data_IF_134745488287
#
_entry.id   IF_134745488287
#
_cell.length_a   1.000
_cell.length_b   1.000
_cell.length_c   1.000
_cell.angle_alpha   90.00
_cell.angle_beta   90.00
_cell.angle_gamma   90.00
#
_symmetry.space_group_name_H-M   'P 1'
#
loop_
_entity.id
_entity.type
_entity.pdbx_description
1 polymer ?
#
# COMPACT_ATOMS: atom_id res chain seq x y z
N UNK A 1 -24.79 -9.08 -3.97
CA UNK A 1 -23.56 -9.38 -2.67
C UNK A 1 -22.73 -8.21 -2.58
N UNK A 2 -23.00 -7.28 -1.75
CA UNK A 2 -21.81 -6.44 -1.52
C UNK A 2 -20.44 -7.45 -0.83
N UNK A 3 -19.24 -7.21 -1.83
CA UNK A 3 -18.40 -7.14 -1.28
C UNK A 3 -17.76 -6.58 -0.11
N UNK A 4 -17.84 -6.66 1.25
CA UNK A 4 -17.37 -6.09 2.37
C UNK A 4 -15.96 -6.22 1.67
N UNK A 5 -15.16 -5.06 1.67
CA UNK A 5 -13.77 -5.25 1.53
C UNK A 5 -13.36 -4.89 3.21
N UNK A 6 -13.32 -5.57 3.72
CA UNK A 6 -12.34 -5.30 4.81
C UNK A 6 -11.29 -4.89 5.37
N UNK A 7 -10.59 -4.43 4.19
CA UNK A 7 -9.05 -4.06 4.06
C UNK A 7 -9.88 -2.15 4.59
N UNK A 8 -8.52 -1.42 5.34
CA UNK A 8 -8.42 -0.62 5.30
C UNK A 8 -8.08 0.38 3.97
N UNK A 9 -9.03 1.52 3.55
CA UNK A 9 -8.17 2.36 2.72
C UNK A 9 -6.60 2.33 3.04
N UNK A 10 -6.54 2.59 3.77
CA UNK A 10 -5.20 3.25 4.25
C UNK A 10 -4.22 2.04 4.35
N UNK A 11 -4.56 1.14 4.40
CA UNK A 11 -3.34 -0.27 4.38
C UNK A 11 -3.35 -0.37 2.91
N UNK A 12 -4.22 -0.63 2.12
CA UNK A 12 -4.23 -0.93 0.65
C UNK A 12 -3.41 0.20 0.01
N UNK A 13 -3.57 1.93 0.26
CA UNK A 13 -2.82 2.73 -0.38
C UNK A 13 -1.26 2.80 0.22
N UNK A 14 -0.70 2.52 1.58
CA UNK A 14 -0.03 1.94 2.27
C UNK A 14 0.98 1.20 1.28
N UNK A 15 0.30 -0.14 1.49
CA UNK A 15 0.96 -1.23 0.18
C UNK A 15 1.26 -0.81 -0.95
N UNK A 16 0.22 -0.14 -1.85
CA UNK A 16 0.49 0.16 -2.88
C UNK A 16 1.33 0.97 -3.39
N UNK A 17 1.62 2.24 -2.34
CA UNK A 17 2.71 2.95 -2.18
C UNK A 17 4.37 2.47 -1.89
N UNK A 18 4.67 1.19 -0.80
CA UNK A 18 5.57 0.71 -0.75
C UNK A 18 6.04 -0.16 -2.19
N UNK A 19 4.89 -0.77 -2.92
CA UNK A 19 5.76 -1.28 -3.54
C UNK A 19 5.78 -0.57 -5.18
N UNK A 20 5.23 0.73 -5.33
CA UNK A 20 6.15 2.03 -5.81
C UNK A 20 7.31 2.48 -5.59
N UNK A 21 7.27 2.29 -4.42
CA UNK A 21 8.85 2.56 -3.74
C UNK A 21 9.89 1.72 -3.99
N UNK A 22 9.64 0.45 -3.95
CA UNK A 22 10.25 -0.88 -4.13
C UNK A 22 10.33 -1.10 -6.30
N UNK A 23 9.98 -0.02 -6.78
CA UNK A 23 10.04 0.56 -8.06
C UNK A 23 9.20 -1.36 -8.98
N UNK A 24 7.95 -2.17 -7.89
CA UNK A 24 6.84 -2.35 -8.40
C UNK A 24 6.35 -1.55 -8.93
N UNK A 25 5.71 -2.28 -10.74
CA UNK A 25 4.36 -1.68 -11.16
C UNK A 25 3.29 -1.89 -11.31
N UNK A 26 3.01 -3.63 -10.94
CA UNK A 26 1.84 -4.45 -11.38
C UNK A 26 1.29 -4.75 -9.61
N UNK A 27 0.36 -4.96 -9.68
CA UNK A 27 -0.60 -5.70 -8.49
C UNK A 27 0.33 -7.18 -8.03
N UNK A 28 1.00 -7.91 -8.70
CA UNK A 28 1.63 -8.91 -8.82
C UNK A 28 2.69 -9.10 -7.97
N UNK A 29 3.58 -7.78 -7.95
CA UNK A 29 4.37 -6.83 -7.26
C UNK A 29 3.84 -6.77 -6.17
N UNK A 30 2.68 -5.90 -5.72
CA UNK A 30 2.19 -5.84 -4.63
C UNK A 30 1.30 -6.90 -3.35
N UNK A 31 1.40 -7.99 -4.54
CA UNK A 31 1.41 -9.15 -3.64
C UNK A 31 2.62 -9.57 -2.92
N UNK A 32 3.68 -9.73 -3.56
CA UNK A 32 5.27 -10.07 -3.85
C UNK A 32 5.79 -9.40 -2.98
N UNK A 33 5.58 -8.10 -2.79
CA UNK A 33 5.99 -6.88 -1.64
C UNK A 33 5.24 -7.26 0.07
N UNK A 34 3.96 -7.96 -0.59
CA UNK A 34 2.98 -8.22 0.82
C UNK A 34 3.64 -9.67 1.35
N UNK A 35 4.02 -10.45 0.46
CA UNK A 35 4.34 -11.69 1.18
C UNK A 35 5.78 -11.59 1.96
N UNK A 36 7.18 -10.92 0.79
CA UNK A 36 8.21 -10.20 1.15
C UNK A 36 8.25 -9.59 2.35
N UNK A 37 7.76 -8.41 2.54
CA UNK A 37 7.18 -7.83 3.88
C UNK A 37 6.41 -7.70 4.83
N UNK A 38 5.78 -9.31 4.67
CA UNK A 38 4.42 -9.42 5.74
C UNK A 38 4.65 -9.34 7.40
N UNK A 39 5.49 -9.10 7.56
CA UNK A 39 6.02 -8.85 9.20
C UNK A 39 6.34 -7.50 9.13
N UNK A 40 6.60 -6.77 8.38
CA UNK A 40 7.22 -5.30 8.65
C UNK A 40 5.96 -4.40 8.54
N UNK A 41 5.23 -5.40 7.35
CA UNK A 41 3.81 -4.62 7.12
C UNK A 41 2.79 -4.92 7.84
N UNK A 42 3.19 -5.81 8.58
CA UNK A 42 1.72 -6.68 9.86
C UNK A 42 1.75 -5.45 11.24
N UNK A 43 3.35 -4.69 11.13
CA UNK A 43 3.60 -4.19 12.31
C UNK A 43 3.25 -2.49 11.90
N UNK A 44 3.51 -1.74 11.09
CA UNK A 44 3.18 -0.88 9.95
C UNK A 44 1.62 -0.36 10.03
N UNK A 45 0.76 -1.60 9.20
CA UNK A 45 -0.20 -1.46 9.06
C UNK A 45 -1.30 -2.38 9.60
N UNK A 46 -2.00 -2.81 10.51
CA UNK A 46 -2.58 -3.41 10.68
C UNK A 46 -3.94 -3.90 10.10
N UNK A 47 -2.67 -5.03 8.90
CA UNK A 47 -3.29 -5.74 7.83
C UNK A 47 -4.34 -6.98 9.11
N UNK A 48 -4.84 -6.63 9.30
CA UNK A 48 -5.96 -7.30 10.17
C UNK A 48 -6.68 -8.10 9.35
N UNK A 49 -6.51 -7.91 7.81
CA UNK A 49 -7.31 -9.03 6.81
C UNK A 49 -6.38 -9.35 5.77
N UNK A 50 -5.05 -9.25 5.80
CA UNK A 50 -4.12 -9.65 5.39
C UNK A 50 -3.70 -8.58 3.95
N UNK A 51 -3.36 -9.14 2.81
CA UNK A 51 -2.42 -8.39 1.74
C UNK A 51 -3.64 -8.21 0.66
N UNK A 52 -3.82 -6.91 0.18
CA UNK A 52 -4.89 -6.70 -0.37
C UNK A 52 -4.85 -7.51 -1.84
N UNK A 53 -6.03 -8.46 -2.58
CA UNK A 53 -6.28 -9.17 -3.58
C UNK A 53 -6.05 -8.01 -4.50
N UNK A 54 -5.59 -8.88 -5.83
CA UNK A 54 -5.80 -8.17 -7.05
C UNK A 54 -7.26 -7.23 -7.52
N UNK A 55 -8.57 -7.99 -6.93
CA UNK A 55 -9.63 -7.41 -7.20
C UNK A 55 -10.21 -6.31 -5.89
N UNK A 56 -9.28 -6.29 -4.74
CA UNK A 56 -9.49 -5.31 -3.83
C UNK A 56 -8.57 -4.05 -4.73
N UNK A 57 -7.10 -4.18 -5.09
CA UNK A 57 -6.66 -3.28 -5.43
C UNK A 57 -7.13 -2.36 -6.71
N UNK A 58 -7.75 -3.35 -7.96
CA UNK A 58 -8.20 -2.85 -9.14
C UNK A 58 -9.96 -2.36 -8.55
N UNK A 59 -10.46 -2.21 -7.73
CA UNK A 59 -11.56 -1.48 -7.03
C UNK A 59 -11.03 -0.21 -6.81
N UNK A 60 -9.72 -0.22 -6.03
CA UNK A 60 -8.94 0.94 -5.12
C UNK A 60 -8.77 2.12 -6.12
N UNK A 61 -7.55 1.32 -6.83
CA UNK A 61 -6.35 2.01 -7.49
C UNK A 61 -7.08 3.45 -8.72
N UNK A 62 -7.62 2.58 -9.57
CA UNK A 62 -9.14 3.63 -10.84
C UNK A 62 -9.37 4.55 -10.39
N UNK A 63 -9.77 4.07 -8.89
CA UNK A 63 -10.78 5.98 -8.54
C UNK A 63 -9.49 6.74 -7.61
N UNK A 64 -8.06 6.65 -7.79
CA UNK A 64 -7.14 7.31 -7.40
C UNK A 64 -6.89 8.71 -8.42
N UNK A 65 -7.06 9.81 -8.06
CA UNK A 65 -6.09 10.81 -9.04
C UNK A 65 -4.81 10.39 -9.00
N UNK A 66 -3.76 10.06 -10.14
CA UNK A 66 -2.52 9.59 -10.06
C UNK A 66 -1.24 10.78 -10.20
N UNK A 67 -2.15 12.03 -10.58
CA UNK A 67 -1.28 13.48 -10.32
C UNK A 67 -1.37 13.85 -8.59
N UNK A 68 -2.33 14.02 -7.95
CA UNK A 68 -2.80 13.91 -6.31
C UNK A 68 -1.73 12.57 -5.95
N UNK A 69 -1.92 11.74 -6.10
CA UNK A 69 -1.30 10.45 -5.61
C UNK A 69 0.08 10.85 -5.57
N UNK A 70 1.32 11.10 -6.54
CA UNK A 70 2.53 12.02 -7.24
C UNK A 70 2.49 13.17 -6.09
N UNK A 71 2.16 14.40 -6.14
CA UNK A 71 1.93 15.14 -5.50
C UNK A 71 2.37 14.93 -3.85
N UNK A 72 1.35 13.89 -3.34
CA UNK A 72 1.06 13.43 -1.76
C UNK A 72 2.22 12.70 -1.57
N UNK A 73 3.61 12.26 -2.82
CA UNK A 73 4.38 11.47 -2.19
C UNK A 73 5.73 12.30 -2.59
N UNK A 74 5.64 13.99 -3.52
CA UNK A 74 7.13 14.03 -3.19
C UNK A 74 6.93 15.51 -2.11
N UNK A 75 5.72 16.11 -1.80
CA UNK A 75 5.63 16.34 -0.61
C UNK A 75 5.77 16.03 0.95
N UNK A 76 5.47 14.65 0.91
CA UNK A 76 5.11 13.69 2.18
C UNK A 76 6.07 12.75 2.00
N UNK A 77 6.78 12.13 1.24
CA UNK A 77 7.76 11.19 0.74
C UNK A 77 8.80 10.96 1.97
N UNK A 78 9.29 12.22 1.77
CA UNK A 78 10.66 12.16 3.35
C UNK A 78 10.32 12.07 4.53
N UNK A 79 8.94 12.61 4.97
CA UNK A 79 8.75 12.31 5.93
C UNK A 79 8.16 10.40 6.29
N UNK A 80 7.41 10.25 5.45
CA UNK A 80 7.08 9.00 5.52
C UNK A 80 8.41 8.02 5.54
N UNK A 81 9.28 8.25 4.77
CA UNK A 81 10.77 7.56 5.07
C UNK A 81 11.11 7.56 6.15
N UNK A 82 11.32 8.64 6.74
CA UNK A 82 11.67 9.26 7.98
C UNK A 82 10.88 8.17 9.25
N UNK A 83 9.27 8.09 8.95
CA UNK A 83 8.89 7.08 9.94
C UNK A 83 9.35 5.39 9.89
N UNK A 84 9.81 5.10 8.35
CA UNK A 84 9.66 4.27 8.66
C UNK A 84 10.89 3.38 8.94
N UNK A 85 12.42 4.37 8.87
CA UNK A 85 13.86 4.45 9.19
C UNK A 85 13.74 4.36 10.91
N UNK A 86 12.57 5.07 11.90
CA UNK A 86 12.51 4.68 12.88
C UNK A 86 12.56 4.15 13.66
N UNK A 87 11.84 3.13 13.28
CA UNK A 87 11.51 1.94 13.58
C UNK A 87 12.27 0.33 13.21
N UNK A 88 13.23 1.12 12.74
CA UNK A 88 14.17 -0.02 12.14
C UNK A 88 15.06 -0.40 13.55
#
# INVERSE_FOLDING_TARGET
MEKKCFHKLSGILLTGFLTYLSHGENYEDMVLLGNTCGRFLKEMILLENGIPSHDTSNRVFPGLEPDLLRWCLLNYGRDLIGLLSENS
#
